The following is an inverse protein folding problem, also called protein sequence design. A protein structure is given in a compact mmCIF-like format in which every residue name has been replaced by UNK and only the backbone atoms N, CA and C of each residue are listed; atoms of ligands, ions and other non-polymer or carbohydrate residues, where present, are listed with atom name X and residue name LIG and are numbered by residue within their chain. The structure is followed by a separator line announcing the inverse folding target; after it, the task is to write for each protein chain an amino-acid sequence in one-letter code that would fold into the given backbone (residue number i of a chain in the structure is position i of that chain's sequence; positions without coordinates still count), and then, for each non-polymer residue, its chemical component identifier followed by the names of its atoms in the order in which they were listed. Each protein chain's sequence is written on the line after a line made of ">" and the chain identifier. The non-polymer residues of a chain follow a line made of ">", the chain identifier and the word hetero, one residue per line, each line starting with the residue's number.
data_IF_194091089333
#
_entry.id   IF_194091089333
#
_cell.length_a   1.000
_cell.length_b   1.000
_cell.length_c   1.000
_cell.angle_alpha   90.00
_cell.angle_beta   90.00
_cell.angle_gamma   90.00
#
_symmetry.space_group_name_H-M   'P 1'
#
loop_
_entity.id
_entity.type
_entity.pdbx_description
1 polymer ?
#
# COMPACT_ATOMS: atom_id res chain seq x y z
N UNK A 1 -22.16 26.27 3.72
CA UNK A 1 -21.52 24.94 4.59
C UNK A 1 -20.84 25.36 5.64
N UNK A 2 -20.75 25.31 6.31
CA UNK A 2 -19.94 25.79 8.33
C UNK A 2 -18.71 24.89 7.69
N UNK A 3 -17.89 25.44 8.17
CA UNK A 3 -16.17 24.59 8.26
C UNK A 3 -16.34 24.05 9.24
N UNK A 4 -15.72 22.99 8.98
CA UNK A 4 -15.85 21.57 10.26
C UNK A 4 -14.04 22.45 11.05
N UNK A 5 -14.60 22.94 12.21
CA UNK A 5 -13.09 23.09 13.39
C UNK A 5 -11.55 22.29 13.31
N UNK A 6 -10.73 23.12 13.12
CA UNK A 6 -9.46 22.40 13.62
C UNK A 6 -9.23 21.55 15.25
N UNK A 7 -10.00 20.41 14.90
CA UNK A 7 -9.61 19.55 15.52
C UNK A 7 -7.70 19.02 15.03
N UNK A 8 -6.84 19.14 15.66
CA UNK A 8 -5.93 18.21 15.11
C UNK A 8 -6.51 16.36 13.92
N UNK A 9 -6.67 16.92 13.08
CA UNK A 9 -7.95 15.75 12.47
C UNK A 9 -7.22 14.57 12.19
N UNK A 10 -7.67 13.38 13.01
CA UNK A 10 -6.97 12.15 13.08
C UNK A 10 -7.33 11.79 11.52
N UNK A 11 -6.33 11.48 11.15
CA UNK A 11 -6.14 10.93 9.74
C UNK A 11 -6.51 9.89 9.85
N UNK A 12 -7.70 9.55 8.44
CA UNK A 12 -7.62 8.31 8.45
C UNK A 12 -7.07 7.25 7.45
N UNK A 13 -6.82 5.72 7.89
CA UNK A 13 -6.01 5.65 7.74
C UNK A 13 -6.30 4.55 6.77
N UNK A 14 -6.27 3.83 5.67
CA UNK A 14 -6.69 2.59 4.69
C UNK A 14 -5.59 1.74 4.26
N UNK A 15 -5.98 0.78 4.84
CA UNK A 15 -4.86 -0.21 4.64
C UNK A 15 -4.97 -1.58 3.34
N UNK A 16 -4.56 -1.64 2.39
CA UNK A 16 -5.06 -2.19 1.28
C UNK A 16 -3.92 -3.27 1.06
N UNK A 17 -4.68 -4.63 1.28
CA UNK A 17 -3.84 -6.01 1.13
C UNK A 17 -3.91 -6.88 -0.23
N UNK A 18 -3.01 -7.21 -0.71
CA UNK A 18 -3.40 -8.12 -2.15
C UNK A 18 -2.59 -9.30 -1.80
N UNK A 19 -3.00 -10.41 -1.88
CA UNK A 19 -2.64 -11.61 -1.84
C UNK A 19 -1.93 -12.61 -2.73
N UNK A 20 -1.11 -12.98 -2.43
CA UNK A 20 -0.06 -13.50 -3.36
C UNK A 20 0.59 -12.72 -4.46
N UNK A 21 0.70 -11.11 -4.61
CA UNK A 21 1.34 -10.42 -5.12
C UNK A 21 2.57 -10.21 -5.24
N UNK A 22 3.50 -10.36 -6.56
CA UNK A 22 4.91 -10.42 -6.14
C UNK A 22 5.62 -8.87 -6.40
N UNK A 23 6.59 -8.82 -6.20
CA UNK A 23 7.35 -7.89 -5.83
C UNK A 23 7.48 -7.27 -7.44
N UNK A 24 7.88 -7.99 -8.61
CA UNK A 24 7.40 -7.30 -9.82
C UNK A 24 6.66 -7.72 -10.26
N UNK A 25 4.84 -7.74 -9.95
CA UNK A 25 3.96 -7.43 -10.81
C UNK A 25 3.28 -6.37 -10.71
N UNK A 26 3.78 -4.98 -9.89
CA UNK A 26 3.24 -3.60 -10.24
C UNK A 26 4.67 -3.12 -11.35
N UNK A 27 3.77 -2.23 -12.19
CA UNK A 27 4.59 -0.91 -13.21
C UNK A 27 5.71 -0.53 -12.09
N UNK A 28 5.65 0.02 -11.05
CA UNK A 28 5.99 0.71 -10.30
C UNK A 28 7.78 -0.02 -9.80
N UNK A 29 7.59 -1.57 -9.85
CA UNK A 29 8.72 -2.12 -9.35
C UNK A 29 9.38 -2.90 -10.40
N UNK A 30 8.81 -2.87 -11.67
CA UNK A 30 9.39 -3.01 -12.74
C UNK A 30 8.41 -4.17 -13.95
N UNK A 31 7.31 -4.29 -13.41
CA UNK A 31 6.16 -5.11 -14.35
C UNK A 31 5.83 -4.37 -15.71
N UNK A 32 5.94 -5.38 -16.96
CA UNK A 32 5.04 -5.12 -17.78
C UNK A 32 3.43 -4.60 -17.48
N UNK A 33 3.18 -5.27 -16.63
CA UNK A 33 1.63 -5.27 -16.35
C UNK A 33 1.29 -3.64 -15.81
N UNK A 34 0.09 -3.59 -16.65
CA UNK A 34 0.05 -1.67 -16.26
C UNK A 34 -0.98 -1.81 -15.22
N UNK A 35 -0.47 -0.88 -14.02
CA UNK A 35 -1.51 -0.68 -12.97
C UNK A 35 -1.38 0.61 -12.57
N UNK A 36 -2.02 1.75 -13.34
CA UNK A 36 -2.05 3.14 -13.10
C UNK A 36 -2.12 3.76 -11.72
N UNK A 37 -3.30 3.16 -11.43
CA UNK A 37 -3.72 3.66 -9.89
C UNK A 37 -2.62 3.29 -8.77
N UNK A 38 -1.82 2.46 -9.22
CA UNK A 38 -0.63 1.86 -8.05
C UNK A 38 0.70 2.78 -8.48
N UNK A 39 0.91 3.17 -9.36
CA UNK A 39 2.05 3.50 -10.11
C UNK A 39 1.22 5.46 -9.48
N UNK A 40 0.46 5.72 -9.55
CA UNK A 40 0.46 6.83 -8.98
C UNK A 40 0.09 7.08 -7.58
N UNK A 41 0.10 5.89 -7.09
CA UNK A 41 -0.12 5.82 -5.53
C UNK A 41 1.87 5.92 -5.10
N UNK A 42 2.65 5.14 -5.59
CA UNK A 42 3.87 5.14 -5.81
C UNK A 42 4.61 6.84 -5.90
N UNK A 43 4.03 7.49 -6.96
CA UNK A 43 4.33 8.48 -7.09
C UNK A 43 4.21 9.72 -6.13
N UNK A 44 3.20 9.69 -6.00
CA UNK A 44 2.40 10.36 -4.70
C UNK A 44 2.46 10.26 -3.06
N UNK A 45 3.81 9.19 -2.98
CA UNK A 45 3.83 8.39 -1.52
C UNK A 45 5.34 7.92 -1.71
N UNK A 46 6.03 6.62 -0.84
CA UNK A 46 6.91 6.55 -0.56
C UNK A 46 6.78 4.91 -0.95
N UNK A 47 7.88 4.56 -1.77
CA UNK A 47 7.77 2.82 -2.12
C UNK A 47 9.34 2.21 -1.62
N UNK A 48 8.97 0.96 -1.27
CA UNK A 48 9.28 0.17 -0.63
C UNK A 48 10.35 -0.73 -1.44
N UNK A 49 11.86 -0.57 -1.51
CA UNK A 49 12.22 -2.09 -2.19
C UNK A 49 12.82 -2.89 -1.76
N UNK A 50 12.80 -3.15 -0.49
CA UNK A 50 13.18 -4.11 0.05
C UNK A 50 12.29 -4.65 1.52
N UNK A 51 11.02 -4.88 1.27
CA UNK A 51 9.65 -5.46 2.23
C UNK A 51 10.48 -6.52 2.29
N UNK A 52 9.88 -7.31 3.32
CA UNK A 52 9.95 -8.60 3.87
C UNK A 52 8.96 -8.96 4.50
N UNK A 53 8.18 -9.90 4.30
CA UNK A 53 7.19 -10.80 5.19
C UNK A 53 7.19 -12.08 4.78
N UNK A 54 6.67 -13.02 5.84
CA UNK A 54 6.84 -14.59 5.98
C UNK A 54 6.29 -14.88 4.70
N UNK A 55 6.53 -16.33 3.89
CA UNK A 55 6.65 -16.95 2.63
C UNK A 55 4.98 -17.71 2.71
N UNK A 56 4.36 -17.58 3.78
CA UNK A 56 2.91 -18.05 3.98
C UNK A 56 1.84 -16.67 4.29
N UNK A 57 0.61 -16.65 3.60
CA UNK A 57 -0.20 -16.19 3.97
C UNK A 57 -0.67 -15.59 5.48
N UNK A 58 -0.99 -16.90 5.95
CA UNK A 58 -1.64 -17.10 7.54
C UNK A 58 -0.60 -16.49 8.48
N UNK A 59 1.27 -16.72 8.67
CA UNK A 59 1.74 -15.69 9.21
C UNK A 59 2.01 -14.43 8.95
N UNK A 60 1.71 -14.35 7.40
CA UNK A 60 2.35 -12.70 7.28
C UNK A 60 0.83 -11.85 7.72
N UNK A 61 -0.84 -12.55 7.37
CA UNK A 61 -1.52 -11.64 7.96
C UNK A 61 -1.41 -11.64 9.30
N UNK A 62 -1.17 -12.24 10.18
CA UNK A 62 -0.62 -13.08 11.57
C UNK A 62 0.31 -11.59 12.15
N UNK A 63 1.21 -11.13 11.75
CA UNK A 63 1.81 -10.25 11.69
C UNK A 63 1.53 -9.05 11.84
N UNK A 64 0.43 -8.39 10.89
CA UNK A 64 -0.24 -7.42 10.47
C UNK A 64 -1.12 -6.70 11.92
N UNK A 65 -1.43 -7.95 12.94
CA UNK A 65 -2.80 -7.73 13.54
C UNK A 65 -1.70 -7.82 15.02
#
# INVERSE_FOLDING_TARGET
>A
MPARGAESARPNIVFILADDLGYTDIASYGSEVHTPALDALAAQGTSFTNYHTAANCAPARAMLL
#
